data_IF_729356129116
#
_entry.id   IF_729356129116
#
_cell.length_a   1.000
_cell.length_b   1.000
_cell.length_c   1.000
_cell.angle_alpha   90.00
_cell.angle_beta   90.00
_cell.angle_gamma   90.00
#
_symmetry.space_group_name_H-M   'P 1'
#
loop_
_entity.id
_entity.type
_entity.pdbx_description
1 polymer ?
#
# COMPACT_ATOMS: atom_id res chain seq x y z
N UNK A 1 -12.13 -52.83 15.37
CA UNK A 1 -11.20 -51.80 15.32
C UNK A 1 -10.94 -50.83 14.15
N UNK A 2 -11.66 -49.56 14.45
CA UNK A 2 -11.18 -48.92 12.83
C UNK A 2 -10.05 -47.75 13.50
N UNK A 3 -9.12 -48.39 11.67
CA UNK A 3 -7.82 -47.74 11.71
C UNK A 3 -7.52 -46.41 12.32
N UNK A 4 -6.94 -45.94 13.27
CA UNK A 4 -6.14 -44.57 13.46
C UNK A 4 -5.53 -43.60 11.99
N UNK A 5 -5.82 -44.64 10.94
CA UNK A 5 -5.30 -43.95 9.62
C UNK A 5 -6.48 -43.72 8.92
N UNK A 6 -7.88 -43.88 9.50
CA UNK A 6 -8.82 -43.28 8.96
C UNK A 6 -9.40 -42.27 9.67
N UNK A 7 -9.12 -42.18 10.71
CA UNK A 7 -9.61 -41.04 12.05
C UNK A 7 -8.97 -39.62 11.11
N UNK A 8 -7.23 -39.89 11.17
CA UNK A 8 -6.05 -38.65 10.57
C UNK A 8 -7.19 -38.28 8.98
N UNK A 9 -7.91 -38.83 8.34
CA UNK A 9 -8.26 -39.18 7.12
C UNK A 9 -9.31 -38.24 7.26
N UNK A 10 -9.89 -38.53 7.85
CA UNK A 10 -11.67 -37.57 8.33
C UNK A 10 -11.04 -36.45 8.77
N UNK A 11 -10.26 -36.03 9.89
CA UNK A 11 -9.87 -35.20 10.21
C UNK A 11 -9.34 -34.06 8.92
N UNK A 12 -8.31 -34.52 7.94
CA UNK A 12 -8.18 -33.77 7.26
C UNK A 12 -9.04 -33.37 6.03
N UNK A 13 -10.18 -34.06 5.97
CA UNK A 13 -11.36 -33.94 5.35
C UNK A 13 -12.56 -32.88 5.82
N UNK A 14 -12.59 -33.20 7.37
CA UNK A 14 -13.43 -32.11 7.70
C UNK A 14 -12.55 -30.71 7.69
N UNK A 15 -11.27 -30.38 8.01
CA UNK A 15 -10.37 -29.14 7.93
C UNK A 15 -10.28 -28.76 6.11
N UNK A 16 -10.07 -29.91 5.40
CA UNK A 16 -10.68 -28.87 4.06
C UNK A 16 -11.67 -28.59 3.69
N UNK A 17 -12.94 -29.29 4.70
CA UNK A 17 -14.14 -28.68 4.26
C UNK A 17 -14.37 -27.41 5.02
N UNK A 18 -14.16 -27.03 6.40
CA UNK A 18 -14.29 -25.92 7.04
C UNK A 18 -13.66 -24.81 6.33
N UNK A 19 -12.12 -25.31 6.00
CA UNK A 19 -11.60 -23.95 4.89
C UNK A 19 -12.29 -23.72 3.86
N UNK A 20 -12.64 -24.41 2.95
CA UNK A 20 -13.68 -24.08 1.97
C UNK A 20 -14.74 -23.34 2.22
N UNK A 21 -15.47 -23.39 3.43
CA UNK A 21 -17.07 -23.00 3.48
C UNK A 21 -16.55 -21.77 4.34
N UNK A 22 -15.34 -21.73 5.04
CA UNK A 22 -14.75 -20.03 5.61
C UNK A 22 -14.19 -19.35 4.11
N UNK A 23 -13.74 -19.59 3.24
CA UNK A 23 -13.14 -19.18 1.78
C UNK A 23 -14.75 -18.71 1.59
N UNK A 24 -15.54 -19.49 1.04
CA UNK A 24 -17.20 -19.38 0.31
C UNK A 24 -17.59 -18.09 0.90
N UNK A 25 -17.71 -18.14 2.71
CA UNK A 25 -18.15 -17.01 3.20
C UNK A 25 -17.53 -15.68 3.48
N UNK A 26 -16.30 -15.79 3.48
CA UNK A 26 -15.50 -14.12 3.08
C UNK A 26 -15.38 -14.32 1.73
N UNK A 27 -15.70 -14.54 0.71
CA UNK A 27 -15.96 -14.11 -0.52
C UNK A 27 -17.12 -13.38 -1.27
N UNK A 28 -18.02 -14.23 -0.21
CA UNK A 28 -19.72 -14.07 -0.33
C UNK A 28 -19.91 -12.59 0.33
N UNK A 29 -19.33 -12.06 1.80
CA UNK A 29 -19.12 -10.61 2.53
C UNK A 29 -18.60 -10.02 1.40
N UNK A 30 -17.61 -10.83 1.26
CA UNK A 30 -16.40 -9.01 0.26
C UNK A 30 -17.42 -8.62 -0.27
N UNK A 31 -18.16 -9.65 -1.49
CA UNK A 31 -19.40 -9.16 -2.83
C UNK A 31 -20.45 -8.71 -2.33
N UNK A 32 -20.86 -8.59 -1.02
CA UNK A 32 -22.42 -8.00 -0.58
C UNK A 32 -21.75 -6.94 -0.07
N UNK A 33 -20.07 -6.45 0.54
CA UNK A 33 -20.01 -5.30 0.67
C UNK A 33 -19.60 -4.57 0.11
N UNK A 34 -19.40 -4.83 -1.41
CA UNK A 34 -18.86 -4.80 -2.59
C UNK A 34 -19.90 -3.87 -3.50
N UNK A 35 -20.71 -4.54 -3.20
CA UNK A 35 -22.36 -4.52 -3.84
C UNK A 35 -23.39 -3.34 -2.74
N UNK A 36 -23.00 -3.15 -2.07
CA UNK A 36 -23.41 -2.16 -1.14
C UNK A 36 -23.16 -1.15 -1.57
N UNK A 37 -21.57 -0.76 -1.53
CA UNK A 37 -20.79 0.47 -1.86
C UNK A 37 -21.11 0.75 -3.33
N UNK A 38 -20.90 0.12 -4.24
CA UNK A 38 -21.66 0.72 -5.43
C UNK A 38 -23.52 0.76 -5.76
N UNK A 39 -23.64 0.10 -4.70
CA UNK A 39 -25.40 0.61 -4.35
C UNK A 39 -25.72 2.03 -3.89
N UNK A 40 -24.35 2.15 -2.92
CA UNK A 40 -24.68 3.45 -2.54
C UNK A 40 -24.23 4.63 -3.42
N UNK A 41 -22.80 4.24 -4.11
CA UNK A 41 -22.86 5.61 -5.04
C UNK A 41 -23.64 5.77 -6.08
N UNK A 42 -24.01 4.68 -6.81
CA UNK A 42 -25.45 4.36 -7.46
C UNK A 42 -26.58 5.79 -6.82
N UNK A 43 -26.85 5.05 -5.76
CA UNK A 43 -28.09 6.22 -4.94
C UNK A 43 -28.05 7.58 -5.00
N UNK A 44 -26.31 7.74 -4.49
CA UNK A 44 -25.67 9.16 -4.40
C UNK A 44 -26.27 9.79 -5.87
N UNK A 45 -25.48 9.45 -7.17
CA UNK A 45 -25.71 9.53 -7.99
C UNK A 45 -27.00 10.18 -8.46
N UNK A 46 -28.09 9.31 -8.31
CA UNK A 46 -29.34 9.48 -8.73
C UNK A 46 -30.00 10.19 -7.59
N UNK A 47 -29.79 10.61 -6.46
CA UNK A 47 -30.22 11.93 -6.31
C UNK A 47 -29.71 13.22 -6.41
N UNK A 48 -28.76 13.20 -7.27
CA UNK A 48 -28.48 14.55 -8.28
C UNK A 48 -28.88 14.72 -8.83
N UNK A 49 -30.03 13.77 -9.68
CA UNK A 49 -30.21 14.15 -11.36
C UNK A 49 -31.65 14.80 -11.26
N UNK A 50 -32.33 15.01 -9.91
CA UNK A 50 -33.90 15.72 -9.95
C UNK A 50 -34.11 16.45 -8.97
N UNK A 51 -33.50 17.52 -9.38
CA UNK A 51 -33.92 18.48 -8.81
C UNK A 51 -33.12 19.86 -9.51
N UNK A 52 -33.86 20.86 -10.63
CA UNK A 52 -33.65 22.01 -11.16
C UNK A 52 -34.61 23.00 -10.43
N UNK A 53 -33.77 23.28 -8.99
CA UNK A 53 -33.62 24.60 -8.60
C UNK A 53 -32.80 25.33 -8.12
N UNK A 54 -32.26 26.49 -9.29
CA UNK A 54 -30.78 27.00 -9.25
C UNK A 54 -30.62 27.01 -7.64
N UNK A 55 -29.62 26.71 -7.40
CA UNK A 55 -29.19 26.66 -5.85
C UNK A 55 -27.53 27.74 -6.53
N UNK A 56 -27.41 28.65 -6.14
CA UNK A 56 -26.02 29.46 -6.03
C UNK A 56 -25.29 28.75 -5.84
N UNK A 57 -24.60 28.45 -7.04
CA UNK A 57 -22.75 28.08 -7.17
C UNK A 57 -22.36 28.63 -5.94
N UNK A 58 -22.21 28.47 -4.70
CA UNK A 58 -20.82 28.56 -3.67
C UNK A 58 -19.71 28.53 -4.51
N UNK A 59 -18.89 29.10 -4.70
CA UNK A 59 -17.72 28.79 -4.80
C UNK A 59 -17.03 27.89 -3.60
N UNK A 60 -17.27 26.64 -4.32
CA UNK A 60 -15.68 25.48 -3.49
C UNK A 60 -14.42 26.22 -3.89
N UNK A 61 -14.12 26.91 -3.08
CA UNK A 61 -12.84 27.54 -2.79
C UNK A 61 -11.88 26.04 -3.49
N UNK A 62 -11.46 25.97 -4.25
CA UNK A 62 -10.56 24.90 -4.37
C UNK A 62 -9.64 25.13 -4.01
N UNK A 63 -8.98 24.24 -2.78
CA UNK A 63 -8.13 24.06 -2.24
C UNK A 63 -6.88 24.19 -2.64
N UNK A 64 -5.96 25.06 -2.98
CA UNK A 64 -4.50 25.29 -3.80
C UNK A 64 -3.70 24.72 -2.82
N UNK A 65 -3.25 23.54 -3.16
CA UNK A 65 -2.37 22.93 -2.91
C UNK A 65 -0.90 24.07 -2.79
N UNK A 66 -0.32 24.27 -1.67
CA UNK A 66 0.64 25.00 -2.21
C UNK A 66 1.93 24.59 -3.16
N UNK A 67 2.94 25.45 -3.43
CA UNK A 67 3.93 25.47 -4.48
C UNK A 67 4.67 24.34 -3.78
N UNK A 68 5.06 23.20 -4.51
CA UNK A 68 6.20 22.14 -4.46
C UNK A 68 7.57 22.65 -4.09
N UNK A 69 7.90 22.41 -3.25
CA UNK A 69 9.12 22.53 -2.41
C UNK A 69 10.23 21.43 -2.38
N UNK A 70 9.95 20.37 -2.70
CA UNK A 70 10.93 18.89 -2.22
C UNK A 70 11.87 19.37 -3.76
N UNK A 71 12.90 18.91 -2.97
CA UNK A 71 14.20 18.83 -4.10
C UNK A 71 14.31 17.45 -4.17
N UNK A 72 14.31 17.13 -6.14
CA UNK A 72 14.17 16.12 -6.29
C UNK A 72 15.67 15.67 -6.73
N UNK A 73 16.90 16.56 -7.06
CA UNK A 73 17.70 16.37 -7.50
C UNK A 73 18.27 15.00 -6.70
N UNK A 74 19.21 14.49 -7.68
CA UNK A 74 19.93 13.13 -7.21
C UNK A 74 21.32 14.03 -6.76
N UNK A 75 21.22 13.38 -5.00
CA UNK A 75 22.25 13.78 -4.34
C UNK A 75 22.78 12.25 -4.20
N UNK A 76 24.27 12.69 -3.79
CA UNK A 76 25.58 11.67 -3.32
C UNK A 76 25.31 10.89 -2.12
N UNK A 77 25.56 9.25 -2.16
CA UNK A 77 24.76 9.01 -0.80
C UNK A 77 25.85 9.30 0.06
N UNK A 78 25.38 9.36 1.14
CA UNK A 78 26.54 10.04 2.68
C UNK A 78 27.08 9.08 2.94
N UNK A 79 26.69 7.58 2.81
CA UNK A 79 27.29 6.43 3.34
C UNK A 79 26.97 5.98 4.66
N UNK A 80 26.26 6.57 5.05
CA UNK A 80 25.79 6.08 6.42
C UNK A 80 25.16 4.68 6.35
N UNK A 81 24.98 4.15 7.24
CA UNK A 81 23.92 2.88 7.28
C UNK A 81 22.72 2.88 7.92
N UNK A 82 21.52 2.59 6.59
CA UNK A 82 20.25 2.93 7.27
C UNK A 82 19.38 1.40 6.66
N UNK A 83 18.71 1.15 7.22
CA UNK A 83 17.61 0.16 6.49
C UNK A 83 16.57 0.99 5.40
N UNK A 84 15.45 0.44 4.70
CA UNK A 84 14.85 0.56 4.13
C UNK A 84 13.63 0.33 4.28
N UNK A 85 12.50 1.57 3.92
CA UNK A 85 10.88 0.94 4.22
C UNK A 85 10.50 1.30 3.43
N UNK A 86 9.60 0.54 3.19
CA UNK A 86 8.88 0.01 1.73
C UNK A 86 7.41 0.59 2.14
N UNK A 87 6.50 1.48 1.74
CA UNK A 87 5.42 1.43 1.99
C UNK A 87 4.28 1.57 0.78
N UNK A 88 3.62 1.33 0.89
CA UNK A 88 2.37 0.84 -0.14
C UNK A 88 1.06 0.18 0.11
N UNK A 89 0.40 -0.04 -0.67
CA UNK A 89 -0.86 -1.10 -0.54
C UNK A 89 -0.79 -2.44 -0.32
N UNK A 90 -1.86 -3.43 -1.02
CA UNK A 90 -1.69 -4.40 -1.45
C UNK A 90 -0.32 -5.40 -2.52
N UNK A 91 0.32 -4.53 -3.40
CA UNK A 91 0.96 -4.82 -4.26
C UNK A 91 2.24 -4.37 -3.54
N UNK A 92 2.53 -3.88 -2.79
CA UNK A 92 3.73 -3.22 -1.47
C UNK A 92 3.42 -4.72 -0.85
N UNK A 93 2.96 -4.99 -0.27
CA UNK A 93 2.63 -5.62 0.71
C UNK A 93 3.01 -7.36 0.40
N UNK A 94 2.31 -7.85 -1.12
CA UNK A 94 2.71 -8.73 -1.50
C UNK A 94 1.68 -10.01 -1.81
N UNK A 95 0.09 -9.28 -1.64
CA UNK A 95 -0.74 -9.95 -2.00
C UNK A 95 -0.97 -10.88 -3.05
N UNK A 96 -1.09 -12.61 -3.04
CA UNK A 96 -0.98 -13.32 -4.25
C UNK A 96 0.20 -14.07 -4.56
N UNK A 97 1.65 -13.43 -3.33
CA UNK A 97 2.63 -14.31 -3.45
C UNK A 97 2.43 -15.99 -3.37
N UNK A 98 3.26 -16.86 -3.61
CA UNK A 98 3.03 -17.76 -3.43
C UNK A 98 4.28 -19.02 -3.89
N UNK A 99 3.92 -20.23 -4.69
CA UNK A 99 4.92 -21.32 -5.24
C UNK A 99 5.92 -20.73 -6.13
N UNK A 100 7.22 -20.38 -6.33
CA UNK A 100 7.94 -20.12 -7.74
C UNK A 100 9.43 -20.34 -7.57
N UNK A 101 10.07 -20.86 -8.58
CA UNK A 101 11.39 -21.60 -8.42
C UNK A 101 11.76 -20.39 -9.75
N UNK A 102 12.99 -19.48 -10.07
CA UNK A 102 13.97 -19.32 -10.68
C UNK A 102 15.46 -20.24 -10.51
N UNK A 103 15.63 -20.45 -12.26
CA UNK A 103 16.32 -21.25 -12.70
C UNK A 103 17.73 -20.81 -13.03
N UNK A 104 18.84 -20.58 -12.29
CA UNK A 104 19.89 -20.28 -13.16
C UNK A 104 20.95 -21.63 -13.51
N UNK A 105 21.74 -21.84 -14.43
CA UNK A 105 22.68 -22.46 -14.46
C UNK A 105 23.13 -23.71 -13.75
N UNK A 106 23.16 -23.37 -12.68
CA UNK A 106 23.91 -24.49 -11.70
C UNK A 106 23.08 -24.53 -10.45
N UNK A 107 22.08 -22.97 -10.34
CA UNK A 107 21.21 -23.25 -8.97
C UNK A 107 19.70 -23.50 -9.47
N UNK A 108 19.05 -23.34 -8.54
CA UNK A 108 17.59 -23.49 -8.41
C UNK A 108 17.60 -22.79 -6.96
N UNK A 109 16.74 -21.34 -7.21
CA UNK A 109 16.30 -20.67 -6.17
C UNK A 109 14.89 -20.65 -6.26
N UNK A 110 14.65 -21.23 -5.00
CA UNK A 110 12.97 -20.76 -4.57
C UNK A 110 12.82 -19.78 -4.14
N UNK A 111 11.99 -19.15 -4.51
CA UNK A 111 11.88 -17.35 -4.44
C UNK A 111 9.89 -17.64 -3.99
N UNK A 112 9.52 -19.00 -3.61
CA UNK A 112 7.81 -18.99 -2.68
C UNK A 112 7.83 -18.23 -2.09
N UNK A 113 6.53 -17.57 -2.07
CA UNK A 113 6.33 -16.59 -0.97
C UNK A 113 7.01 -15.41 -1.20
N UNK A 114 8.32 -15.10 -1.95
CA UNK A 114 9.16 -14.08 -1.64
C UNK A 114 7.75 -13.02 -2.60
N UNK A 115 8.06 -11.54 -1.31
CA UNK A 115 7.66 -10.55 -2.04
C UNK A 115 8.49 -9.36 -2.75
N UNK A 116 8.72 -8.13 -2.67
CA UNK A 116 8.92 -7.26 -2.86
C UNK A 116 10.27 -6.83 -2.52
N UNK A 117 9.62 -6.26 -1.02
CA UNK A 117 10.46 -5.79 0.42
C UNK A 117 11.15 -7.14 0.50
N UNK A 118 10.85 -8.73 0.53
CA UNK A 118 11.86 -9.58 0.94
C UNK A 118 13.06 -9.99 0.45
N UNK A 119 12.57 -9.46 -1.73
CA UNK A 119 13.37 -9.81 -2.57
C UNK A 119 14.59 -9.01 -2.36
N UNK A 120 14.09 -7.57 -2.00
CA UNK A 120 14.81 -6.37 -1.63
C UNK A 120 15.86 -6.97 -0.40
N UNK A 121 15.72 -7.21 0.63
CA UNK A 121 16.46 -7.66 1.37
C UNK A 121 17.25 -8.44 1.28
N UNK A 122 16.93 -9.65 0.08
CA UNK A 122 17.84 -10.74 0.02
C UNK A 122 18.44 -9.94 -1.01
N UNK A 123 18.74 -9.10 -1.60
CA UNK A 123 19.68 -8.68 -2.52
C UNK A 123 20.77 -7.91 -2.05
N UNK A 124 20.15 -6.92 -1.48
CA UNK A 124 20.74 -6.18 -0.35
C UNK A 124 21.74 -6.22 0.47
N UNK A 125 21.30 -7.20 1.59
CA UNK A 125 21.82 -7.51 2.71
C UNK A 125 21.17 -6.46 3.53
N UNK A 126 20.40 -5.43 3.61
CA UNK A 126 20.37 -4.41 3.96
C UNK A 126 18.86 -5.02 4.78
N UNK A 127 18.59 -4.21 6.18
CA UNK A 127 17.19 -4.71 6.75
C UNK A 127 16.00 -4.14 5.90
N UNK A 128 15.06 -4.99 5.47
CA UNK A 128 14.04 -4.11 4.63
C UNK A 128 12.51 -3.79 5.13
N UNK A 129 11.76 -3.04 5.89
CA UNK A 129 10.48 -3.34 6.07
C UNK A 129 8.78 -2.97 5.27
N UNK A 130 8.71 -4.39 5.33
CA UNK A 130 7.45 -4.31 4.50
C UNK A 130 6.16 -3.47 5.57
N UNK A 131 5.94 -2.45 5.07
CA UNK A 131 4.71 -1.46 5.29
C UNK A 131 3.81 -1.22 4.12
N UNK A 132 3.56 -2.41 3.43
CA UNK A 132 2.65 -2.55 2.82
C UNK A 132 1.07 -2.34 3.53
N UNK A 133 0.10 -1.87 3.11
CA UNK A 133 -1.16 -2.56 4.24
C UNK A 133 -2.47 -2.74 2.40
N UNK A 134 -2.85 -3.71 2.47
CA UNK A 134 -3.70 -4.03 1.61
C UNK A 134 -5.18 -3.69 1.73
N UNK A 135 -5.95 -2.92 0.52
CA UNK A 135 -6.76 -1.71 0.00
C UNK A 135 -6.67 -0.51 0.63
N UNK A 136 -5.34 -0.38 1.36
CA UNK A 136 -5.08 1.23 1.91
C UNK A 136 -5.41 2.14 0.24
N UNK A 137 -5.90 3.06 0.86
CA UNK A 137 -5.73 4.82 -0.31
C UNK A 137 -4.40 5.32 0.22
N UNK A 138 -4.07 6.23 -1.20
CA UNK A 138 -2.86 7.03 -0.96
C UNK A 138 -2.65 7.92 0.18
N UNK A 139 -4.26 8.36 0.76
CA UNK A 139 -4.35 9.02 1.85
C UNK A 139 -4.45 8.19 3.28
N UNK A 140 -4.88 7.04 3.33
CA UNK A 140 -4.53 6.30 4.66
C UNK A 140 -2.83 5.43 4.43
N UNK A 141 -2.27 5.82 3.25
CA UNK A 141 -1.04 5.73 3.65
C UNK A 141 -0.09 6.53 3.69
N UNK A 142 -0.57 7.65 3.54
CA UNK A 142 -0.04 9.11 3.64
C UNK A 142 0.13 9.62 5.47
N UNK A 143 -1.38 9.36 6.02
CA UNK A 143 -1.75 9.37 7.20
C UNK A 143 -1.00 8.09 7.91
N UNK A 144 -0.86 7.14 7.97
CA UNK A 144 0.07 6.10 8.83
C UNK A 144 1.11 6.28 8.53
N UNK A 145 1.98 6.73 7.49
CA UNK A 145 3.10 6.89 7.16
C UNK A 145 3.85 8.40 7.81
N UNK A 146 3.02 8.94 8.18
CA UNK A 146 3.04 10.48 8.69
C UNK A 146 3.10 11.40 8.43
N UNK A 147 3.22 11.22 6.52
CA UNK A 147 3.39 12.75 5.51
C UNK A 147 1.99 13.83 6.31
N UNK A 148 1.05 12.90 5.89
CA UNK A 148 -0.38 13.56 6.48
C UNK A 148 -0.22 13.04 8.48
N UNK A 149 -0.49 14.66 8.97
CA UNK A 149 -0.45 14.37 10.35
C UNK A 149 -1.95 14.18 10.79
N UNK A 150 -1.81 13.44 11.90
CA UNK A 150 -3.63 13.17 12.85
C UNK A 150 -3.37 13.82 14.07
N UNK A 151 -4.41 13.63 14.89
CA UNK A 151 -4.70 14.52 16.02
C UNK A 151 -5.65 14.14 16.24
N UNK A 152 -5.78 13.78 17.18
CA UNK A 152 -7.05 14.01 18.53
C UNK A 152 -7.79 15.23 18.49
N UNK A 153 -9.04 14.41 18.05
CA UNK A 153 -10.38 15.22 17.98
C UNK A 153 -11.32 15.75 19.29
N UNK A 154 -11.04 15.01 20.36
CA UNK A 154 -11.72 15.17 21.63
C UNK A 154 -10.30 14.94 22.48
N UNK A 155 -10.61 15.24 23.66
CA UNK A 155 -9.63 15.10 24.94
C UNK A 155 -10.42 13.34 25.55
N UNK A 156 -9.32 12.36 25.66
CA UNK A 156 -9.85 11.76 27.01
C UNK A 156 -8.70 10.93 27.23
N UNK A 157 -9.32 10.05 28.45
CA UNK A 157 -8.06 9.86 29.30
C UNK A 157 -8.17 8.29 29.37
N UNK A 158 -6.66 7.61 29.32
CA UNK A 158 -6.83 6.05 29.04
C UNK A 158 -6.18 5.57 30.68
N UNK A 159 -6.78 4.88 31.01
CA UNK A 159 -6.26 3.57 32.38
C UNK A 159 -5.38 2.70 31.68
N UNK A 160 -5.03 2.05 32.91
CA UNK A 160 -3.83 0.88 32.24
C UNK A 160 -4.90 -0.41 31.63
N UNK A 161 -6.02 -0.53 32.51
CA UNK A 161 -7.09 -1.73 31.27
C UNK A 161 -7.90 -1.49 30.67
N UNK A 162 -7.82 0.19 30.10
CA UNK A 162 -9.08 0.89 29.59
C UNK A 162 -8.76 0.73 28.08
N UNK A 163 -10.14 0.67 27.66
CA UNK A 163 -10.48 0.50 25.83
C UNK A 163 -11.47 1.58 26.11
N UNK A 164 -10.64 3.04 25.32
CA UNK A 164 -11.63 4.46 25.11
C UNK A 164 -12.02 4.66 23.76
N UNK A 165 -13.32 5.09 23.35
CA UNK A 165 -13.80 5.62 22.23
C UNK A 165 -12.95 7.10 22.10
N UNK A 166 -12.38 7.10 21.05
CA UNK A 166 -11.74 7.92 20.85
C UNK A 166 -12.03 8.83 18.95
N UNK A 167 -11.91 9.94 18.59
CA UNK A 167 -11.90 10.29 17.29
C UNK A 167 -10.74 11.13 17.30
N UNK A 168 -10.07 10.49 15.50
CA UNK A 168 -9.13 11.10 15.05
C UNK A 168 -9.65 12.20 13.77
N UNK A 169 -8.56 13.09 13.62
CA UNK A 169 -9.26 14.00 12.65
C UNK A 169 -7.37 14.21 12.16
N UNK A 170 -7.34 13.98 10.51
CA UNK A 170 -6.06 14.86 9.80
C UNK A 170 -6.00 16.39 10.49
N UNK A 171 -4.44 16.84 9.61
CA UNK A 171 -4.17 18.06 9.36
C UNK A 171 -5.26 19.20 8.78
N UNK A 172 -6.18 18.54 8.16
CA UNK A 172 -7.24 19.32 7.60
C UNK A 172 -8.81 19.06 7.84
N UNK A 173 -8.99 18.75 8.92
CA UNK A 173 -10.12 18.69 9.98
C UNK A 173 -10.68 17.63 9.33
N UNK A 174 -10.80 16.36 8.49
CA UNK A 174 -11.37 15.80 7.86
C UNK A 174 -11.16 14.32 9.15
N UNK A 175 -12.21 13.39 8.98
CA UNK A 175 -12.00 12.17 10.49
C UNK A 175 -11.34 11.47 9.62
N UNK A 176 -10.24 10.28 10.37
CA UNK A 176 -9.13 9.66 10.29
C UNK A 176 -10.00 8.33 10.49
N UNK A 177 -9.95 7.12 10.06
CA UNK A 177 -10.18 6.23 10.09
C UNK A 177 -9.37 4.80 9.06
N UNK A 178 -7.73 4.36 10.05
CA UNK A 178 -7.81 3.70 9.52
C UNK A 178 -8.03 2.30 8.86
N UNK A 179 -7.46 1.59 7.54
CA UNK A 179 -8.23 0.44 7.51
C UNK A 179 -7.77 -0.91 8.77
N UNK A 180 -8.72 -1.69 8.47
CA UNK A 180 -8.78 -2.28 9.68
C UNK A 180 -8.05 -3.67 9.15
N UNK A 181 -6.92 -3.17 9.59
CA UNK A 181 -5.13 -4.68 9.61
C UNK A 181 -6.00 -6.12 9.40
N UNK A 182 -6.88 -6.84 10.92
CA UNK A 182 -7.34 -7.67 11.39
C UNK A 182 -8.41 -8.04 10.44
N UNK A 183 -8.95 -7.75 9.18
CA UNK A 183 -9.81 -8.36 8.49
C UNK A 183 -9.19 -9.08 7.43
N UNK A 184 -7.76 -8.77 7.05
CA UNK A 184 -7.17 -9.87 6.09
C UNK A 184 -6.31 -10.88 6.91
N UNK A 185 -6.77 -11.08 8.15
CA UNK A 185 -6.04 -12.51 9.31
C UNK A 185 -4.59 -12.52 9.17
N UNK A 186 -3.98 -11.29 8.97
CA UNK A 186 -2.37 -11.31 9.83
C UNK A 186 -1.81 -10.99 11.14
N UNK A 187 -1.38 -12.22 11.65
CA UNK A 187 -0.89 -13.16 12.94
C UNK A 187 -0.24 -12.10 14.02
N UNK A 188 0.08 -10.79 13.78
CA UNK A 188 1.33 -9.65 14.02
C UNK A 188 0.84 -8.54 14.22
N UNK A 189 0.41 -8.02 15.23
CA UNK A 189 0.25 -6.65 15.66
C UNK A 189 1.67 -5.72 14.29
N UNK A 190 0.50 -5.14 13.30
CA UNK A 190 1.51 -4.14 12.26
C UNK A 190 1.73 -2.88 12.92
N UNK A 191 3.00 -2.50 12.79
CA UNK A 191 3.52 -1.35 13.40
C UNK A 191 3.01 0.03 13.25
N UNK A 192 1.35 -0.57 12.61
CA UNK A 192 0.85 0.63 12.34
C UNK A 192 -0.62 0.55 13.25
N UNK A 193 -0.60 -0.03 13.84
CA UNK A 193 -2.15 -0.38 15.03
C UNK A 193 -1.17 0.26 16.17
N UNK A 194 -0.12 0.33 16.14
CA UNK A 194 0.87 1.06 17.43
C UNK A 194 0.82 2.57 17.11
N UNK A 195 0.62 3.68 18.09
CA UNK A 195 0.76 4.51 17.91
C UNK A 195 1.55 5.58 19.16
N UNK A 196 2.12 6.48 18.68
CA UNK A 196 2.61 7.46 19.96
C UNK A 196 2.09 8.98 20.31
N UNK A 197 1.69 9.15 21.27
CA UNK A 197 1.19 10.20 21.58
C UNK A 197 1.86 10.69 23.05
N UNK A 198 2.41 12.36 23.28
CA UNK A 198 3.63 12.68 24.13
C UNK A 198 4.25 11.60 24.49
N UNK A 199 4.95 10.35 23.79
CA UNK A 199 6.09 9.62 24.18
C UNK A 199 5.93 8.61 24.67
N UNK A 200 4.30 8.07 24.92
CA UNK A 200 3.93 7.26 25.17
C UNK A 200 3.17 6.23 24.13
N UNK A 201 3.05 5.04 24.30
CA UNK A 201 2.55 3.90 23.22
C UNK A 201 1.30 3.49 23.30
N UNK A 202 0.44 3.26 22.76
CA UNK A 202 -1.13 3.05 22.64
C UNK A 202 -1.07 2.34 21.31
N UNK A 203 -2.42 1.59 21.68
CA UNK A 203 -2.68 0.85 20.50
C UNK A 203 -4.46 1.28 19.88
N UNK A 204 -4.61 1.52 18.89
CA UNK A 204 -5.55 1.55 17.98
C UNK A 204 -6.08 0.36 17.24
N UNK A 205 -8.06 0.51 17.78
CA UNK A 205 -8.21 -0.45 17.13
C UNK A 205 -10.01 0.13 16.71
N UNK A 206 -10.56 -0.93 15.79
CA UNK A 206 -11.62 -0.55 15.48
C UNK A 206 -11.60 0.01 13.68
N UNK A 207 -12.86 0.29 13.36
CA UNK A 207 -13.51 1.06 11.82
C UNK A 207 -14.02 1.94 12.01
N UNK A 208 -14.22 2.63 10.73
CA UNK A 208 -15.67 3.47 10.52
C UNK A 208 -16.72 3.39 10.88
N UNK A 209 -17.67 1.70 10.75
CA UNK A 209 -18.39 1.80 11.06
C UNK A 209 -18.25 1.05 12.79
N UNK A 210 -17.26 0.77 13.54
CA UNK A 210 -16.88 0.21 14.94
C UNK A 210 -16.89 1.82 15.90
N UNK A 211 -16.33 2.44 15.37
CA UNK A 211 -15.73 3.18 15.88
C UNK A 211 -14.71 3.25 16.25
N UNK A 212 -13.48 4.13 16.79
CA UNK A 212 -11.88 3.83 17.08
C UNK A 212 -11.77 3.47 18.58
N UNK A 213 -11.49 2.99 19.17
CA UNK A 213 -10.81 2.52 20.39
C UNK A 213 -9.22 2.46 20.53
N UNK A 214 -8.95 3.10 21.38
CA UNK A 214 -7.44 3.47 22.02
C UNK A 214 -7.28 2.73 23.47
N UNK A 215 -6.00 1.93 23.48
CA UNK A 215 -5.42 1.56 24.37
C UNK A 215 -4.29 1.56 25.34
N UNK A 216 -4.06 1.49 26.28
CA UNK A 216 -2.29 1.43 26.17
C UNK A 216 -1.68 -0.02 25.82
N UNK A 217 -0.72 -0.08 25.25
CA UNK A 217 0.68 -0.92 24.51
C UNK A 217 1.28 -0.41 25.57
N UNK A 218 2.06 -1.93 25.74
CA UNK A 218 3.83 -1.95 26.56
C UNK A 218 4.20 -3.15 25.83
N UNK A 219 5.47 -3.09 25.34
CA UNK A 219 6.52 -4.39 24.78
C UNK A 219 6.56 -5.03 25.86
N UNK A 220 6.59 -4.67 27.19
CA UNK A 220 7.29 -4.81 28.00
C UNK A 220 6.25 -5.48 29.56
N UNK A 221 6.15 -6.21 30.48
CA UNK A 221 5.06 -6.71 31.51
C UNK A 221 4.62 -5.45 32.40
N UNK A 222 5.73 -4.51 32.09
CA UNK A 222 5.48 -3.78 33.45
C UNK A 222 4.53 -2.48 33.15
N UNK A 223 3.95 -2.89 34.68
CA UNK A 223 3.06 -2.59 35.12
C UNK A 223 2.55 -0.62 35.06
N UNK A 224 2.00 -0.17 34.54
CA UNK A 224 1.99 1.19 34.54
C UNK A 224 0.84 2.09 35.17
N UNK A 225 1.12 2.06 36.68
CA UNK A 225 -0.61 2.46 37.62
C UNK A 225 -0.75 4.00 37.28
N UNK A 226 -0.23 4.69 36.18
CA UNK A 226 -0.51 6.14 36.22
C UNK A 226 -1.77 6.12 34.59
N UNK A 227 -2.99 6.92 34.71
CA UNK A 227 -3.69 7.58 34.03
C UNK A 227 -3.29 8.65 32.71
N UNK A 228 -3.28 8.67 31.69
CA UNK A 228 -2.55 9.21 30.50
C UNK A 228 -4.12 10.09 30.28
N UNK A 229 -3.85 11.60 30.27
CA UNK A 229 -4.84 12.59 29.65
C UNK A 229 -4.04 12.91 28.35
N UNK A 230 -5.04 12.56 27.14
CA UNK A 230 -4.26 13.22 26.15
C UNK A 230 -5.60 14.30 25.16
N UNK A 231 -5.06 15.45 25.47
CA UNK A 231 -5.84 16.57 24.72
C UNK A 231 -6.21 16.61 23.52
N UNK A 232 -7.23 17.04 23.21
CA UNK A 232 -7.93 17.75 22.00
C UNK A 232 -6.31 18.35 20.87
N UNK A 233 -6.31 18.32 20.37
CA UNK A 233 -5.15 18.59 18.96
C UNK A 233 -3.71 17.54 19.37
N UNK A 234 -3.79 17.11 20.52
CA UNK A 234 -2.63 16.40 20.52
C UNK A 234 -2.31 15.69 19.32
N UNK A 235 -0.93 15.58 19.29
CA UNK A 235 -0.59 15.15 17.59
C UNK A 235 -0.28 13.29 17.90
N UNK A 236 -0.88 12.69 17.19
CA UNK A 236 -0.75 10.91 16.96
C UNK A 236 -0.07 10.59 15.70
N UNK A 237 0.89 9.81 16.35
CA UNK A 237 1.61 9.06 15.31
C UNK A 237 2.00 7.47 15.51
N UNK A 238 1.92 7.23 13.88
CA UNK A 238 2.00 5.58 14.05
C UNK A 238 3.82 4.93 14.39
N UNK A 239 3.73 4.22 15.32
CA UNK A 239 5.12 3.25 15.40
C UNK A 239 5.73 3.58 14.88
N UNK A 240 5.35 3.08 13.53
CA UNK A 240 5.86 2.73 11.99
C UNK A 240 6.50 4.36 11.92
N UNK A 241 5.75 5.07 11.62
CA UNK A 241 6.38 6.49 10.85
C UNK A 241 7.43 7.07 12.50
N UNK A 242 6.96 7.13 13.08
CA UNK A 242 8.22 7.30 13.84
C UNK A 242 9.28 6.53 14.14
N UNK A 243 9.74 5.04 14.15
CA UNK A 243 10.47 4.61 13.90
C UNK A 243 11.29 4.49 12.78
N UNK A 244 10.89 4.34 11.73
CA UNK A 244 11.01 4.45 9.75
C UNK A 244 11.65 6.01 9.86
N UNK A 245 12.02 6.49 10.81
CA UNK A 245 13.10 8.04 10.34
C UNK A 245 14.24 7.69 9.78
N UNK A 246 14.71 8.56 8.96
CA UNK A 246 16.24 8.25 8.19
C UNK A 246 16.17 6.49 7.29
N UNK A 247 15.35 5.98 7.14
CA UNK A 247 15.21 5.11 6.58
C UNK A 247 15.09 5.46 5.14
N UNK A 248 15.96 4.77 4.30
CA UNK A 248 15.72 5.14 2.47
C UNK A 248 14.56 4.41 2.34
N UNK A 249 13.51 5.62 1.55
CA UNK A 249 12.25 5.55 1.42
C UNK A 249 11.89 4.81 0.28
N UNK A 250 10.83 3.65 -0.01
CA UNK A 250 10.28 3.17 -1.36
C UNK A 250 8.70 3.62 -1.28
N UNK A 251 8.36 4.01 -1.96
CA UNK A 251 7.07 3.84 -2.43
C UNK A 251 6.32 3.42 -3.46
N UNK A 252 4.93 3.50 -3.14
CA UNK A 252 3.84 2.32 -4.23
C UNK A 252 3.04 3.35 -3.84
N UNK A 253 1.95 3.98 -4.07
CA UNK A 253 1.00 4.97 -3.92
C UNK A 253 -0.29 5.26 -4.92
N UNK A 254 -1.29 4.95 -4.47
CA UNK A 254 -2.22 5.86 -5.35
C UNK A 254 -3.23 4.51 -6.09
N UNK A 255 -3.12 3.63 -5.75
CA UNK A 255 -4.06 2.20 -6.88
C UNK A 255 -4.93 2.21 -6.60
N UNK A 256 -5.54 2.35 -5.21
CA UNK A 256 -6.88 2.40 -4.46
C UNK A 256 -7.45 3.62 -4.40
N UNK A 257 -6.86 4.75 -4.81
CA UNK A 257 -7.84 6.28 -5.20
C UNK A 257 -6.76 6.61 -3.82
N UNK A 258 -7.58 7.90 -3.32
CA UNK A 258 -7.27 8.38 -1.83
C UNK A 258 -7.11 10.06 -2.45
N UNK A 259 -7.08 10.19 -4.26
CA UNK A 259 -6.50 11.54 -4.75
C UNK A 259 -7.65 11.49 -5.62
N UNK A 260 -7.62 12.82 -6.27
CA UNK A 260 -8.39 13.26 -6.98
C UNK A 260 -8.24 13.64 -8.26
N UNK A 261 -6.98 14.47 -8.31
CA UNK A 261 -5.95 14.65 -9.18
C UNK A 261 -4.35 14.98 -9.42
N UNK A 262 -3.49 14.60 -9.88
CA UNK A 262 -1.96 14.21 -9.95
C UNK A 262 -1.33 15.35 -9.26
N UNK A 263 -1.60 16.43 -9.23
CA UNK A 263 -1.27 17.25 -7.83
C UNK A 263 -1.46 17.07 -6.75
N UNK A 264 -2.90 16.56 -6.16
CA UNK A 264 -3.06 16.15 -4.87
C UNK A 264 -2.25 14.92 -4.88
N UNK A 265 -1.48 13.82 -5.71
CA UNK A 265 -1.11 12.47 -5.42
C UNK A 265 0.33 13.02 -5.22
N UNK A 266 0.80 13.44 -6.07
CA UNK A 266 2.18 14.65 -5.92
C UNK A 266 2.07 14.90 -4.45
N UNK A 267 1.56 15.72 -4.06
CA UNK A 267 1.37 16.63 -2.70
C UNK A 267 1.55 15.27 -1.57
N UNK A 268 0.66 14.14 -1.81
CA UNK A 268 0.57 13.08 -0.67
C UNK A 268 2.25 12.21 -0.50
N UNK A 269 2.65 12.28 -2.25
CA UNK A 269 4.05 11.77 -2.13
C UNK A 269 5.40 12.61 -1.49
N UNK A 270 4.93 13.61 -1.86
CA UNK A 270 6.18 14.82 -1.31
C UNK A 270 5.94 15.38 0.32
N UNK A 271 5.03 14.93 0.55
CA UNK A 271 4.52 15.59 2.26
C UNK A 271 5.05 13.78 3.27
N UNK A 272 4.70 12.41 2.12
CA UNK A 272 5.78 11.56 2.79
C UNK A 272 7.47 11.45 2.92
N UNK A 273 7.99 12.15 1.57
CA UNK A 273 9.20 12.43 1.45
C UNK A 273 10.08 12.93 2.62
N UNK A 274 9.13 14.35 2.57
CA UNK A 274 9.74 14.78 3.57
C UNK A 274 9.60 14.42 5.16
N UNK A 275 8.10 14.04 5.55
CA UNK A 275 8.18 13.15 6.89
C UNK A 275 9.44 12.34 7.37
N UNK A 276 9.95 11.72 6.32
CA UNK A 276 10.66 10.75 6.78
C UNK A 276 11.64 11.05 6.63
N UNK A 277 12.40 12.33 6.66
CA UNK A 277 13.80 12.73 7.35
C UNK A 277 14.70 12.31 6.41
N UNK A 278 15.12 11.83 5.34
CA UNK A 278 15.89 11.08 4.36
C UNK A 278 15.45 11.62 2.93
N UNK A 279 16.49 12.60 2.68
CA UNK A 279 17.04 12.74 1.21
C UNK A 279 16.64 11.14 0.05
N UNK A 280 16.87 10.43 0.90
CA UNK A 280 16.93 9.07 -0.03
C UNK A 280 16.00 8.34 -0.40
N UNK A 281 15.48 7.92 -1.73
CA UNK A 281 13.55 7.43 -1.91
C UNK A 281 13.24 7.22 -3.14
N UNK A 282 12.93 6.16 -3.37
CA UNK A 282 12.22 5.73 -4.70
C UNK A 282 10.86 5.42 -5.08
N UNK A 283 10.68 5.85 -6.41
CA UNK A 283 8.99 6.01 -6.35
C UNK A 283 8.76 5.17 -7.60
N UNK A 284 8.12 3.57 -6.56
CA UNK A 284 7.31 2.74 -8.04
C UNK A 284 6.35 3.25 -8.53
N UNK A 285 6.29 3.45 -9.78
CA UNK A 285 5.46 3.29 -10.71
C UNK A 285 4.09 2.37 -10.62
N UNK A 286 2.81 2.76 -10.14
CA UNK A 286 1.76 1.23 -10.86
C UNK A 286 1.74 0.48 -11.37
N UNK A 287 1.28 -0.65 -11.21
CA UNK A 287 1.51 -2.02 -11.97
C UNK A 287 -0.03 -2.82 -12.12
N UNK A 288 -1.21 -1.73 -12.24
CA UNK A 288 -2.49 -2.55 -12.02
C UNK A 288 -2.89 -3.06 -13.52
N UNK A 289 -3.20 -4.14 -14.15
CA UNK A 289 -3.86 -4.42 -15.49
C UNK A 289 -4.65 -3.60 -16.13
N UNK A 290 -4.56 -2.99 -17.15
CA UNK A 290 -5.27 -1.81 -17.46
C UNK A 290 -6.62 -2.70 -17.84
N UNK A 291 -7.83 -2.21 -17.33
CA UNK A 291 -9.39 -3.09 -17.67
C UNK A 291 -9.61 -3.11 -16.19
N UNK A 292 -9.25 -2.56 -15.32
CA UNK A 292 -9.20 -2.02 -13.90
C UNK A 292 -10.09 -1.32 -13.84
N UNK A 293 -11.85 -0.46 -13.46
CA UNK A 293 -12.02 1.03 -12.69
C UNK A 293 -10.86 1.93 -12.70
N UNK A 294 -9.67 1.83 -12.15
CA UNK A 294 -8.74 2.65 -10.86
C UNK A 294 -7.84 3.04 -12.78
N UNK A 295 -7.44 1.82 -13.56
CA UNK A 295 -6.55 1.87 -14.48
C UNK A 295 -6.77 2.53 -15.43
N UNK A 296 -8.11 2.36 -15.88
CA UNK A 296 -9.03 3.00 -17.34
C UNK A 296 -9.21 4.44 -16.59
N UNK A 297 -9.48 4.59 -15.66
CA UNK A 297 -9.93 6.21 -15.15
C UNK A 297 -8.13 7.40 -14.71
N UNK A 298 -7.57 6.80 -13.89
CA UNK A 298 -6.14 7.30 -13.47
C UNK A 298 -5.33 6.88 -14.68
N UNK A 299 -4.80 5.94 -14.91
CA UNK A 299 -3.48 5.56 -16.02
C UNK A 299 -3.40 6.06 -17.54
N UNK A 300 -5.00 6.60 -18.09
CA UNK A 300 -5.16 6.92 -19.06
C UNK A 300 -4.03 6.09 -20.53
N UNK A 301 -4.28 4.22 -20.02
CA UNK A 301 -3.93 3.26 -21.19
C UNK A 301 -3.70 3.68 -22.93
N UNK A 302 -4.68 4.91 -22.91
CA UNK A 302 -4.90 5.02 -24.43
C UNK A 302 -4.36 6.92 -24.63
N UNK A 303 -3.96 6.83 -25.05
CA UNK A 303 -3.81 8.35 -26.32
C UNK A 303 -5.15 8.79 -26.27
N UNK A 304 -5.00 10.25 -26.66
CA UNK A 304 -6.12 10.93 -27.43
C UNK A 304 -6.88 9.92 -28.43
N UNK A 305 -5.98 9.67 -29.34
CA UNK A 305 -6.57 8.95 -30.69
C UNK A 305 -6.88 7.85 -30.96
N UNK A 306 -7.11 7.38 -29.50
CA UNK A 306 -7.66 6.03 -28.90
C UNK A 306 -6.94 4.73 -29.26
N UNK A 307 -5.62 4.65 -29.34
CA UNK A 307 -4.64 3.93 -29.60
C UNK A 307 -4.09 3.38 -27.94
N UNK A 308 -3.61 2.68 -27.65
CA UNK A 308 -2.88 2.30 -26.85
C UNK A 308 -1.13 2.77 -26.87
N UNK A 309 -0.93 2.72 -25.40
CA UNK A 309 0.21 3.34 -25.22
C UNK A 309 1.35 2.38 -25.71
N UNK A 310 1.01 1.27 -25.37
CA UNK A 310 2.19 0.30 -25.23
C UNK A 310 2.89 0.23 -24.38
N UNK A 311 4.38 0.31 -24.55
CA UNK A 311 5.43 0.79 -23.72
C UNK A 311 6.15 2.52 -23.21
N UNK A 312 5.24 2.94 -24.02
CA UNK A 312 5.50 4.86 -23.46
C UNK A 312 4.54 4.64 -22.34
N UNK A 313 4.41 5.56 -21.82
CA UNK A 313 4.08 6.22 -20.76
C UNK A 313 2.88 6.54 -20.45
N UNK A 314 1.89 6.16 -19.76
CA UNK A 314 0.54 6.82 -19.08
C UNK A 314 0.44 8.17 -18.83
N UNK A 315 -0.61 9.02 -18.92
CA UNK A 315 -0.02 10.05 -18.11
C UNK A 315 -0.02 10.28 -17.06
N UNK A 316 -0.26 9.20 -16.09
CA UNK A 316 -0.13 8.96 -14.32
C UNK A 316 1.64 8.82 -14.79
N UNK A 317 2.24 8.26 -15.39
CA UNK A 317 3.56 7.59 -15.29
C UNK A 317 4.49 8.99 -15.68
N UNK A 318 4.02 9.55 -16.80
CA UNK A 318 4.60 10.57 -17.12
C UNK A 318 4.33 12.00 -16.23
N UNK A 319 3.58 11.74 -15.22
CA UNK A 319 3.60 13.23 -14.12
C UNK A 319 4.24 12.88 -12.86
N UNK A 320 4.66 11.19 -12.93
CA UNK A 320 5.43 10.93 -11.74
C UNK A 320 6.98 11.03 -12.26
N UNK A 321 7.23 10.70 -13.47
CA UNK A 321 8.67 11.09 -13.99
C UNK A 321 8.81 12.32 -14.11
N UNK A 322 7.82 13.35 -14.38
CA UNK A 322 8.25 14.92 -14.41
C UNK A 322 8.66 15.27 -13.15
N UNK A 323 7.80 14.89 -12.31
CA UNK A 323 8.10 14.89 -10.88
C UNK A 323 9.26 14.34 -10.04
N UNK A 324 9.45 13.54 -10.42
CA UNK A 324 10.61 12.52 -9.20
C UNK A 324 11.79 12.10 -10.24
N UNK A 325 12.01 12.28 -11.34
CA UNK A 325 13.20 12.24 -12.74
C UNK A 325 13.74 10.79 -12.38
N UNK A 326 14.88 10.90 -11.68
CA UNK A 326 15.82 9.90 -11.85
C UNK A 326 15.52 8.88 -10.26
N UNK A 327 14.67 9.18 -9.47
CA UNK A 327 14.14 8.84 -8.74
C UNK A 327 12.99 7.56 -8.98
N UNK A 328 12.22 7.92 -9.87
CA UNK A 328 10.90 7.44 -10.25
C UNK A 328 11.60 6.17 -11.44
N UNK A 329 11.01 5.12 -10.84
CA UNK A 329 10.99 3.60 -11.96
C UNK A 329 9.30 3.70 -12.36
N UNK A 330 9.23 3.44 -14.15
CA UNK A 330 8.62 3.14 -14.65
C UNK A 330 8.08 1.34 -14.67
N UNK A 331 7.46 1.06 -13.25
CA UNK A 331 7.23 0.08 -13.22
C UNK A 331 7.01 -0.99 -14.12
N UNK A 332 5.43 -0.79 -14.51
CA UNK A 332 4.66 -1.57 -15.68
C UNK A 332 6.09 -1.66 -17.11
N UNK A 333 6.30 -0.91 -17.27
CA UNK A 333 7.02 -0.97 -18.21
C UNK A 333 8.48 -1.49 -18.54
N UNK A 334 9.12 -1.44 -17.63
CA UNK A 334 10.32 -2.60 -16.77
C UNK A 334 9.78 -4.04 -16.59
N UNK A 335 8.72 -3.83 -16.30
CA UNK A 335 8.14 -5.76 -16.04
C UNK A 335 7.85 -6.53 -17.50
N UNK A 336 7.11 -5.35 -18.25
CA UNK A 336 7.04 -5.57 -19.84
C UNK A 336 8.26 -6.26 -20.78
N UNK A 337 9.14 -5.27 -20.37
CA UNK A 337 10.44 -5.45 -21.14
C UNK A 337 11.75 -6.77 -20.49
N UNK A 338 11.72 -6.74 -19.21
CA UNK A 338 12.40 -7.85 -18.24
C UNK A 338 11.55 -8.50 -17.65
N UNK A 339 10.71 -8.45 -17.27
CA UNK A 339 10.21 -8.93 -15.85
C UNK A 339 9.71 -10.58 -16.67
N UNK A 340 9.69 -10.93 -17.83
CA UNK A 340 9.44 -12.61 -17.82
C UNK A 340 11.38 -13.30 -17.92
N UNK A 341 12.12 -12.08 -18.46
CA UNK A 341 13.47 -12.92 -18.61
C UNK A 341 13.75 -13.18 -17.50
N UNK A 342 13.87 -11.75 -16.37
CA UNK A 342 14.64 -11.83 -14.70
C UNK A 342 13.81 -13.11 -14.19
N UNK A 343 13.32 -13.68 -14.40
CA UNK A 343 12.58 -14.91 -13.38
C UNK A 343 12.81 -15.87 -14.32
N UNK A 344 13.34 -15.99 -15.69
CA UNK A 344 13.50 -17.22 -16.51
C UNK A 344 12.88 -17.63 -17.38
N UNK A 345 11.68 -17.16 -17.77
CA UNK A 345 10.30 -17.02 -18.49
C UNK A 345 10.37 -16.28 -19.36
N UNK A 346 9.55 -17.53 -20.91
CA UNK A 346 9.36 -17.40 -21.80
C UNK A 346 7.82 -16.29 -22.23
N UNK A 347 8.51 -15.43 -22.99
CA UNK A 347 7.06 -14.53 -23.46
C UNK A 347 6.33 -15.27 -24.86
N UNK A 348 4.58 -15.74 -24.31
CA UNK A 348 4.43 -16.76 -25.29
C UNK A 348 3.81 -15.31 -26.32
N UNK A 349 2.93 -15.87 -26.84
CA UNK A 349 2.20 -15.05 -28.15
C UNK A 349 1.19 -13.75 -27.30
N UNK A 350 0.69 -14.47 -26.37
CA UNK A 350 -0.55 -13.60 -26.14
C UNK A 350 0.17 -12.52 -24.94
N UNK A 351 1.51 -12.78 -24.62
CA UNK A 351 1.98 -11.94 -23.72
C UNK A 351 2.74 -10.71 -24.90
N UNK A 352 3.33 -10.89 -26.30
CA UNK A 352 3.60 -10.49 -27.00
C UNK A 352 2.39 -9.61 -27.77
N UNK A 353 0.80 -9.97 -27.52
CA UNK A 353 -0.06 -9.01 -27.92
C UNK A 353 -0.62 -8.09 -26.85
N UNK A 354 -0.25 -8.63 -25.26
CA UNK A 354 -0.38 -7.81 -24.18
C UNK A 354 0.52 -6.78 -24.27
N UNK A 355 1.70 -7.10 -24.32
CA UNK A 355 2.94 -5.90 -24.33
C UNK A 355 2.33 -5.15 -25.18
N UNK A 356 1.74 -4.57 -26.66
CA UNK A 356 1.29 -4.05 -27.45
C UNK A 356 0.58 -2.97 -27.34
N UNK A 357 -0.25 -3.52 -26.33
CA UNK A 357 -1.15 -2.85 -25.41
C UNK A 357 -0.89 -2.12 -24.08
N UNK A 358 0.36 -2.29 -23.73
CA UNK A 358 0.92 -1.80 -22.35
C UNK A 358 0.57 -2.35 -20.81
N UNK A 359 0.56 -4.25 -21.26
CA UNK A 359 -0.12 -5.16 -20.23
C UNK A 359 1.12 -6.04 -19.96
N UNK A 360 1.57 -5.80 -18.51
CA UNK A 360 2.32 -7.18 -18.18
C UNK A 360 2.12 -8.54 -18.38
N UNK A 361 3.13 -9.35 -18.26
CA UNK A 361 2.26 -10.76 -19.00
C UNK A 361 1.93 -11.20 -17.57
N UNK A 362 1.07 -11.75 -17.50
CA UNK A 362 -0.13 -12.76 -17.10
C UNK A 362 1.20 -13.97 -16.18
N UNK A 363 1.77 -14.47 -16.75
CA UNK A 363 2.70 -15.04 -16.37
C UNK A 363 3.23 -14.81 -14.91
N UNK A 364 3.32 -13.51 -14.64
CA UNK A 364 3.75 -13.02 -13.66
C UNK A 364 2.97 -12.45 -12.33
N UNK A 365 1.46 -13.06 -12.77
CA UNK A 365 0.09 -12.00 -11.66
C UNK A 365 -0.49 -13.47 -11.29
N UNK A 366 -0.88 -13.50 -9.92
CA UNK A 366 -1.77 -14.05 -9.35
C UNK A 366 -3.23 -14.12 -9.56
N UNK A 367 -3.41 -12.85 -10.06
CA UNK A 367 -4.95 -12.23 -10.14
C UNK A 367 -4.70 -11.04 -11.34
N UNK A 368 -5.96 -10.41 -11.40
CA UNK A 368 -6.08 -9.09 -12.53
C UNK A 368 -5.13 -7.70 -11.90
N UNK A 369 -4.99 -7.86 -10.54
CA UNK A 369 -4.49 -6.83 -10.36
C UNK A 369 -2.88 -7.28 -9.30
N UNK A 370 -3.05 -8.60 -8.66
CA UNK A 370 -1.94 -8.67 -8.10
C UNK A 370 -0.62 -9.25 -8.35
N UNK A 371 -0.04 -9.69 -8.18
CA UNK A 371 1.20 -10.22 -8.73
C UNK A 371 1.51 -12.27 -8.07
N UNK A 372 2.39 -12.63 -8.94
CA UNK A 372 2.77 -14.13 -7.87
C UNK A 372 4.21 -13.85 -7.68
N UNK A 373 4.93 -14.55 -6.75
CA UNK A 373 6.19 -14.65 -6.37
C UNK A 373 7.11 -14.20 -8.01
N UNK A 374 6.68 -14.63 -8.94
CA UNK A 374 7.71 -14.25 -9.98
C UNK A 374 7.34 -12.56 -10.36
N UNK A 375 6.18 -12.08 -10.01
CA UNK A 375 5.73 -10.69 -10.02
C UNK A 375 6.73 -9.72 -9.53
N UNK A 376 6.71 -10.27 -8.16
CA UNK A 376 7.26 -9.89 -7.34
C UNK A 376 8.47 -9.55 -7.23
N UNK A 377 9.56 -10.50 -7.30
CA UNK A 377 10.72 -11.30 -7.46
C UNK A 377 11.48 -10.27 -8.45
N UNK A 378 11.15 -9.79 -9.78
CA UNK A 378 10.93 -9.06 -11.03
C UNK A 378 10.64 -7.51 -10.51
N UNK A 379 10.02 -7.37 -9.76
CA UNK A 379 9.88 -5.72 -9.15
C UNK A 379 10.42 -5.39 -8.16
N UNK A 380 11.43 -6.69 -7.52
CA UNK A 380 12.27 -5.96 -6.55
C UNK A 380 13.53 -5.96 -7.00
N UNK A 381 14.16 -6.66 -8.26
CA UNK A 381 15.04 -6.42 -8.81
C UNK A 381 15.27 -5.16 -9.45
N UNK A 382 14.32 -4.53 -10.11
CA UNK A 382 13.84 -3.41 -10.76
C UNK A 382 14.32 -2.23 -9.80
N UNK A 383 13.89 -2.18 -8.39
CA UNK A 383 14.33 -1.65 -7.36
C UNK A 383 15.67 -1.70 -6.90
N UNK A 384 16.23 -2.81 -6.71
CA UNK A 384 17.36 -2.85 -6.80
C UNK A 384 18.25 -2.42 -7.62
N UNK A 385 18.33 -2.70 -8.69
CA UNK A 385 18.91 -1.94 -10.36
C UNK A 385 19.15 -0.05 -9.69
N UNK A 386 17.42 -0.02 -9.72
CA UNK A 386 17.30 1.41 -9.49
C UNK A 386 18.54 2.53 -8.19
N UNK A 387 18.12 1.57 -7.17
CA UNK A 387 18.86 2.05 -5.95
C UNK A 387 20.72 1.59 -5.83
N UNK A 388 21.26 1.37 -6.74
CA UNK A 388 22.48 0.67 -7.44
C UNK A 388 23.05 2.13 -8.57
N UNK A 389 21.57 2.77 -8.91
CA UNK A 389 22.32 3.29 -10.09
C UNK A 389 22.22 4.85 -9.07
N UNK A 390 21.36 4.56 -8.29
CA UNK A 390 20.94 6.09 -7.47
C UNK A 390 22.30 6.26 -6.27
N UNK A 391 23.16 4.93 -6.48
CA UNK A 391 23.91 4.84 -5.37
C UNK A 391 23.79 4.49 -3.52
N UNK A 392 22.91 4.32 -3.65
CA UNK A 392 22.17 3.60 -1.82
C UNK A 392 22.49 2.50 -1.44
N UNK A 393 22.80 1.48 -2.30
CA UNK A 393 23.96 0.06 -2.06
C UNK A 393 24.31 0.53 -3.27
N UNK A 394 25.05 -1.21 -3.50
CA UNK A 394 25.87 -1.97 -3.93
C UNK A 394 25.71 -3.15 -4.71
#
# INVERSE_FOLDING_TARGET
MKSVKDYNSYVKLIRAVVMVVVCFTVIYVVTLAGKSRINNYKSSEKSKQDDSSVIPEEDEEAYELPPRTLNTAVIPYDGKERAVSCWGDSMMFGIGAGEAYVFGEDNVLDISDWTTPYTLEYLTGIKVYNLGVAGETSNEIALRQGGIKMYADNTFEVGYDDSVEISIIDEYGNPVYMADFSAYGYVEPHESDVVYINDDMFKITGTEETGLYICRYSEEEDVYDAFTTVYEGTQIVTKAAHERKNDILILEIGSNGGWDNYRQLISQYDAMIQNAGCDYFIIVGDTDDPGTSIADTAQGFRNDDGTYVGVGDTAWEATLREAYGEHFINMRTYLIENGLSDVGLRATKADYRGFRRGRISKQLRSDWTHFNSYGYYAKGLAIYAKGVELGYWK
#
